data_IF_502106307432
#
_entry.id   IF_502106307432
#
_cell.length_a   1.000
_cell.length_b   1.000
_cell.length_c   1.000
_cell.angle_alpha   90.00
_cell.angle_beta   90.00
_cell.angle_gamma   90.00
#
_symmetry.space_group_name_H-M   'P 1'
#
loop_
_entity.id
_entity.type
_entity.pdbx_description
1 polymer ?
#
# COMPACT_ATOMS: atom_id res chain seq x y z
N UNK A 1 -5.32 12.95 13.97
CA UNK A 1 -5.86 11.65 13.20
C UNK A 1 -4.78 11.36 12.25
N UNK A 2 -4.59 10.04 12.12
CA UNK A 2 -3.73 9.36 11.11
C UNK A 2 -4.54 10.20 9.80
N UNK A 3 -3.49 10.59 8.89
CA UNK A 3 -4.04 11.25 7.15
C UNK A 3 -4.29 10.53 6.28
N UNK A 4 -3.07 9.71 6.37
CA UNK A 4 -3.64 8.38 5.39
C UNK A 4 -4.02 7.02 5.67
N UNK A 5 -4.98 6.68 5.06
CA UNK A 5 -5.41 5.40 5.48
C UNK A 5 -5.43 4.28 3.73
N UNK A 6 -4.56 3.15 4.12
CA UNK A 6 -4.85 1.92 3.27
C UNK A 6 -5.74 1.03 3.57
N UNK A 7 -6.37 0.35 2.24
CA UNK A 7 -7.19 -0.46 2.66
C UNK A 7 -6.94 -1.68 1.68
N UNK A 8 -6.48 -2.89 2.19
CA UNK A 8 -6.66 -3.94 0.93
C UNK A 8 -7.28 -4.72 1.27
N UNK A 9 -8.60 -5.62 0.31
CA UNK A 9 -9.14 -6.37 0.02
C UNK A 9 -8.81 -8.08 -0.48
N UNK A 10 -8.69 -9.09 -0.18
CA UNK A 10 -8.87 -10.51 -1.21
C UNK A 10 -10.05 -10.34 -2.26
N UNK A 11 -9.51 -10.46 -3.56
CA UNK A 11 -10.34 -10.53 -4.58
C UNK A 11 -10.67 -11.96 -4.89
N UNK A 12 -9.75 -12.66 -4.19
CA UNK A 12 -10.07 -14.00 -4.64
C UNK A 12 -8.40 -14.76 -5.72
N UNK A 13 -8.37 -15.76 -5.41
CA UNK A 13 -7.64 -16.32 -6.48
C UNK A 13 -6.09 -15.72 -6.31
N UNK A 14 -5.19 -15.59 -5.37
CA UNK A 14 -4.39 -14.52 -5.21
C UNK A 14 -4.55 -13.68 -5.59
N UNK A 15 -5.92 -12.72 -5.97
CA UNK A 15 -5.64 -11.01 -6.16
C UNK A 15 -6.24 -10.24 -5.20
N UNK A 16 -5.69 -9.11 -4.92
CA UNK A 16 -6.09 -8.26 -3.94
C UNK A 16 -6.79 -6.57 -5.04
N UNK A 17 -7.27 -5.86 -4.32
CA UNK A 17 -7.72 -4.42 -4.87
C UNK A 17 -7.60 -3.57 -3.53
N UNK A 18 -6.50 -2.83 -3.56
CA UNK A 18 -6.17 -1.38 -2.81
C UNK A 18 -6.47 0.02 -2.86
N UNK A 19 -7.10 0.62 -1.70
CA UNK A 19 -7.32 1.90 -2.04
C UNK A 19 -6.29 2.89 -0.96
N UNK A 20 -5.47 3.45 -1.17
CA UNK A 20 -5.43 4.93 -0.34
C UNK A 20 -6.16 5.84 -0.13
N UNK A 21 -6.31 6.84 1.06
CA UNK A 21 -7.09 7.35 0.96
C UNK A 21 -6.47 8.27 1.93
N UNK A 22 -6.10 9.72 1.01
CA UNK A 22 -5.94 10.94 1.92
C UNK A 22 -6.57 12.27 2.45
N UNK A 23 -6.97 11.58 3.60
CA UNK A 23 -8.08 12.50 4.65
C UNK A 23 -7.96 13.69 4.33
N UNK A 24 -7.07 14.64 4.29
CA UNK A 24 -6.80 15.80 4.46
C UNK A 24 -7.61 16.34 3.16
N UNK A 25 -7.69 16.27 1.91
CA UNK A 25 -7.51 16.34 0.61
C UNK A 25 -8.60 15.59 0.18
N UNK A 26 -9.21 14.53 0.64
CA UNK A 26 -10.34 13.25 -0.13
C UNK A 26 -9.51 12.58 -1.45
N UNK A 27 -8.18 12.96 -1.66
CA UNK A 27 -7.45 12.46 -2.78
C UNK A 27 -7.69 10.31 -2.70
N UNK A 28 -7.44 10.21 -3.77
CA UNK A 28 -7.33 8.68 -3.52
C UNK A 28 -6.15 7.79 -4.70
N UNK A 29 -6.03 6.63 -4.27
CA UNK A 29 -4.96 6.04 -5.21
C UNK A 29 -5.67 4.42 -5.10
N UNK A 30 -5.98 4.02 -6.79
CA UNK A 30 -6.67 2.48 -6.50
C UNK A 30 -5.75 1.55 -6.81
N UNK A 31 -5.59 0.57 -6.75
CA UNK A 31 -4.79 -0.43 -7.05
C UNK A 31 -5.55 -1.52 -7.23
N UNK A 32 -6.19 -1.63 -8.56
CA UNK A 32 -7.67 -2.98 -8.80
C UNK A 32 -6.90 -4.11 -8.84
N UNK A 33 -5.65 -4.73 -9.64
CA UNK A 33 -5.36 -5.64 -9.47
C UNK A 33 -3.93 -6.09 -8.76
N UNK A 34 -3.39 -6.01 -7.58
CA UNK A 34 -2.41 -6.50 -6.83
C UNK A 34 -2.40 -7.94 -6.98
N UNK A 35 -1.26 -8.26 -6.83
CA UNK A 35 -0.79 -9.91 -7.09
C UNK A 35 -0.07 -10.34 -6.13
N UNK A 36 -0.47 -11.43 -5.33
CA UNK A 36 0.36 -12.45 -4.84
C UNK A 36 1.93 -12.84 -5.49
N UNK A 37 2.75 -12.56 -5.61
CA UNK A 37 4.51 -13.41 -6.44
C UNK A 37 5.37 -13.36 -5.24
N UNK A 38 6.52 -14.65 -5.74
CA UNK A 38 7.36 -14.40 -4.82
C UNK A 38 8.54 -13.44 -5.21
N UNK A 39 9.34 -12.52 -4.53
CA UNK A 39 10.08 -12.04 -4.54
C UNK A 39 11.28 -12.07 -3.68
N UNK A 40 12.80 -12.15 -3.80
CA UNK A 40 13.62 -12.79 -3.39
C UNK A 40 13.25 -13.75 -2.41
N UNK A 41 12.58 -14.93 -2.63
CA UNK A 41 12.28 -16.16 -1.61
C UNK A 41 11.45 -15.57 -0.61
N UNK A 42 10.87 -14.06 -0.54
CA UNK A 42 9.59 -13.62 0.32
C UNK A 42 8.20 -13.78 -0.82
N UNK A 43 6.73 -14.08 0.06
CA UNK A 43 6.05 -13.85 -0.26
C UNK A 43 5.18 -12.63 -0.22
N UNK A 44 5.47 -11.32 -1.53
CA UNK A 44 4.72 -10.28 -1.51
C UNK A 44 3.16 -9.96 -2.12
N UNK A 45 2.37 -9.07 -1.74
CA UNK A 45 1.59 -8.83 -2.82
C UNK A 45 2.04 -7.40 -3.40
N UNK A 46 1.63 -6.91 -4.80
CA UNK A 46 2.33 -6.16 -5.34
C UNK A 46 1.26 -6.11 -6.56
N UNK A 47 1.60 -4.71 -7.12
CA UNK A 47 0.38 -4.09 -8.47
C UNK A 47 1.01 -2.89 -8.64
N UNK A 48 0.56 -2.06 -9.67
CA UNK A 48 0.52 -0.52 -9.95
C UNK A 48 -0.95 -0.11 -10.03
N UNK A 49 -0.87 1.06 -9.50
CA UNK A 49 -1.95 2.25 -9.82
C UNK A 49 -2.82 1.84 -10.97
N UNK A 50 -4.28 1.49 -10.77
CA UNK A 50 -5.23 1.31 -12.06
C UNK A 50 -5.87 2.45 -12.39
N UNK A 51 -6.06 3.76 -11.60
CA UNK A 51 -6.73 4.69 -11.73
C UNK A 51 -5.96 5.67 -11.47
N UNK A 52 -5.69 6.61 -12.45
CA UNK A 52 -4.99 8.08 -12.68
C UNK A 52 -4.10 7.55 -13.23
N UNK A 53 -3.09 8.57 -13.18
CA UNK A 53 -1.06 8.31 -13.63
C UNK A 53 -0.70 7.17 -13.20
N UNK A 54 -0.69 6.12 -13.70
CA UNK A 54 -0.10 4.85 -13.39
C UNK A 54 1.54 4.76 -12.85
N UNK A 55 2.11 5.72 -11.93
CA UNK A 55 2.97 5.84 -11.36
C UNK A 55 3.64 5.56 -9.98
N UNK A 56 2.67 4.81 -9.15
CA UNK A 56 2.44 4.66 -7.76
C UNK A 56 2.31 2.66 -8.04
N UNK A 57 3.35 2.56 -7.21
CA UNK A 57 3.70 0.81 -6.82
C UNK A 57 3.01 0.50 -5.76
N UNK A 58 2.20 -0.17 -5.39
CA UNK A 58 2.27 -1.13 -4.13
C UNK A 58 2.95 -2.62 -3.81
N UNK A 59 3.65 -2.41 -2.61
CA UNK A 59 4.02 -3.84 -2.45
C UNK A 59 3.37 -4.10 -0.88
N UNK A 60 3.15 -4.72 -0.51
CA UNK A 60 2.87 -6.00 0.85
C UNK A 60 3.26 -6.45 1.14
N UNK A 61 4.17 -6.86 2.37
CA UNK A 61 4.73 -8.16 3.21
C UNK A 61 4.39 -8.26 4.41
N UNK A 62 4.25 -9.57 5.01
CA UNK A 62 3.37 -9.97 6.14
C UNK A 62 4.84 -9.78 6.79
N UNK A 63 4.55 -8.89 8.26
CA UNK A 63 5.89 -8.92 9.41
C UNK A 63 5.96 -10.56 9.91
N UNK A 64 7.07 -10.19 11.01
CA UNK A 64 7.21 -11.64 11.50
C UNK A 64 6.21 -11.34 12.98
N UNK A 65 5.78 -10.39 13.60
CA UNK A 65 4.52 -10.56 14.64
C UNK A 65 3.47 -10.53 14.09
N UNK A 66 3.10 -10.51 12.70
CA UNK A 66 1.48 -10.84 12.67
C UNK A 66 1.27 -9.58 12.01
N UNK A 67 1.64 -8.44 11.87
CA UNK A 67 1.26 -7.15 11.18
C UNK A 67 1.94 -7.53 9.62
N UNK A 68 1.46 -6.60 9.17
CA UNK A 68 1.81 -6.04 7.54
C UNK A 68 2.22 -4.75 7.37
N UNK A 69 2.96 -5.00 6.67
CA UNK A 69 4.34 -3.56 5.76
C UNK A 69 3.13 -3.49 4.62
N UNK A 70 2.55 -2.25 4.30
CA UNK A 70 2.68 -1.59 3.07
C UNK A 70 3.34 -0.49 2.67
N UNK A 71 4.14 -0.93 1.36
CA UNK A 71 4.84 0.36 0.94
C UNK A 71 3.92 0.89 -0.06
N UNK A 72 3.90 2.44 -0.50
CA UNK A 72 3.45 2.81 -1.63
C UNK A 72 4.40 3.77 -2.16
N UNK A 73 4.80 3.49 -3.73
CA UNK A 73 5.95 4.02 -4.34
C UNK A 73 5.67 4.81 -5.80
N UNK A 74 6.29 6.07 -5.69
CA UNK A 74 5.88 6.77 -6.69
C UNK A 74 7.50 7.02 -7.29
N UNK A 75 8.22 5.96 -7.55
CA UNK A 75 9.52 6.34 -7.97
C UNK A 75 10.01 7.23 -9.05
N UNK A 76 10.85 7.73 -8.95
CA UNK A 76 11.56 8.39 -7.68
C UNK A 76 11.56 9.61 -7.03
N UNK A 77 10.63 9.64 -7.01
CA UNK A 77 9.85 10.78 -6.18
C UNK A 77 9.41 10.75 -4.80
N UNK A 78 8.14 9.20 -4.21
CA UNK A 78 7.83 9.37 -3.26
C UNK A 78 7.54 8.29 -2.80
N UNK A 79 7.25 7.88 -1.29
CA UNK A 79 6.74 6.56 -0.66
C UNK A 79 6.21 7.08 0.57
N UNK A 80 5.04 6.15 0.66
CA UNK A 80 4.26 6.77 1.96
C UNK A 80 4.82 4.79 2.23
N UNK A 81 4.37 5.16 3.51
CA UNK A 81 4.71 3.24 4.05
C UNK A 81 3.89 3.32 5.50
N UNK A 82 2.99 1.94 5.37
CA UNK A 82 2.46 1.83 6.42
C UNK A 82 2.83 0.71 7.06
N UNK A 83 3.17 0.83 8.21
CA UNK A 83 4.38 0.11 9.29
C UNK A 83 3.82 -1.26 10.17
N UNK A 84 2.53 -0.98 10.10
CA UNK A 84 1.79 -1.68 11.20
C UNK A 84 0.55 -1.68 10.56
N UNK A 85 -0.12 -2.52 9.37
CA UNK A 85 -1.08 -2.55 9.15
C UNK A 85 -1.83 -4.15 9.62
N UNK A 86 -3.31 -4.05 10.23
CA UNK A 86 -3.93 -4.86 10.79
C UNK A 86 -4.96 -5.36 9.74
N UNK A 87 -5.07 -6.78 9.93
CA UNK A 87 -5.95 -7.82 9.19
C UNK A 87 -7.02 -8.09 10.40
N UNK A 88 -8.23 -7.56 9.03
CA UNK A 88 -9.67 -7.54 9.84
C UNK A 88 -9.82 -8.36 8.78
N UNK A 89 -11.68 -8.88 9.61
CA UNK A 89 -12.47 -10.35 8.82
C UNK A 89 -13.95 -9.28 8.98
N UNK A 90 -13.72 -8.42 7.47
CA UNK A 90 -15.59 -7.58 7.19
C UNK A 90 -16.18 -8.72 6.17
N UNK A 91 -17.52 -9.11 7.26
CA UNK A 91 -18.60 -9.87 6.14
C UNK A 91 -17.54 -11.32 5.47
N UNK A 92 -16.65 -11.56 6.18
CA UNK A 92 -16.02 -12.86 5.73
C UNK A 92 -15.12 -12.92 4.84
N UNK A 93 -15.10 -11.41 4.11
CA UNK A 93 -13.66 -10.88 3.46
C UNK A 93 -12.54 -10.65 4.34
N UNK A 94 -11.05 -11.28 3.82
CA UNK A 94 -10.04 -10.19 4.88
C UNK A 94 -9.59 -9.08 4.19
N UNK A 95 -10.02 -8.60 5.36
CA UNK A 95 -9.08 -6.65 4.92
C UNK A 95 -7.74 -6.47 5.28
N UNK A 96 -7.10 -6.10 4.98
CA UNK A 96 -6.10 -5.36 5.50
C UNK A 96 -6.17 -3.76 5.78
N UNK A 97 -6.01 -3.29 6.52
CA UNK A 97 -6.28 -1.84 6.95
C UNK A 97 -4.68 -1.43 7.51
N UNK A 98 -4.69 -0.08 6.85
CA UNK A 98 -2.92 0.50 7.66
C UNK A 98 -3.37 1.74 8.12
N UNK A 99 -2.39 2.50 8.68
CA UNK A 99 -2.65 4.01 8.46
C UNK A 99 -1.51 4.62 8.66
N UNK A 100 -0.97 5.77 8.30
CA UNK A 100 0.19 6.72 8.75
C UNK A 100 -0.62 7.81 8.40
N UNK A 101 0.82 8.88 8.96
CA UNK A 101 0.87 10.52 8.80
C UNK A 101 1.48 11.37 8.63
N UNK A 102 2.63 10.35 7.11
CA UNK A 102 3.87 11.06 6.33
C UNK A 102 3.49 10.18 5.40
N UNK A 103 4.31 11.12 4.22
CA UNK A 103 4.95 10.52 2.58
C UNK A 103 5.92 10.85 2.80
N UNK A 104 7.15 10.40 2.69
CA UNK A 104 8.30 10.78 2.82
C UNK A 104 8.72 11.06 0.97
N UNK A 105 9.80 11.67 0.64
CA UNK A 105 10.53 11.89 -0.63
C UNK A 105 11.27 10.61 -0.56
N UNK A 106 11.42 10.26 -1.38
CA UNK A 106 12.96 9.16 -1.86
C UNK A 106 13.74 10.29 -2.03
N UNK A 107 15.18 9.53 -1.52
CA UNK A 107 16.48 9.90 -1.48
C UNK A 107 16.98 10.67 -3.23
N UNK A 108 16.43 10.66 -4.09
CA UNK A 108 16.72 11.67 -5.17
C UNK A 108 16.57 12.95 -4.97
N UNK A 109 15.41 13.46 -4.01
CA UNK A 109 15.38 15.08 -3.58
C UNK A 109 16.22 15.99 -2.92
N UNK A 110 17.15 15.13 -1.98
CA UNK A 110 17.68 15.27 -0.47
C UNK A 110 19.05 16.35 -0.74
N UNK A 111 19.20 16.23 -2.32
CA UNK A 111 20.40 16.77 -3.01
C UNK A 111 20.39 18.36 -3.76
N UNK A 112 19.05 18.86 -3.57
CA UNK A 112 18.99 20.14 -4.71
C UNK A 112 18.00 21.13 -3.77
N UNK A 113 18.70 21.68 -2.18
CA UNK A 113 17.96 22.70 -2.02
C UNK A 113 18.90 23.81 -1.06
#
# INVERSE_FOLDING_TARGET
MPRYQITLTGAGRGRFEAVMTDHATGWQIVFGDCRREMRDGQQICAGPQTEGRGLWMLEMRKKADGYYQIDLTDAPHWLIRFEDCELDREDGRRRITGWCNRAEPLAAEKEEA
#
